data_IF_915744280602
#
_entry.id   IF_915744280602
#
_cell.length_a   1.000
_cell.length_b   1.000
_cell.length_c   1.000
_cell.angle_alpha   90.00
_cell.angle_beta   90.00
_cell.angle_gamma   90.00
#
_symmetry.space_group_name_H-M   'P 1'
#
loop_
_entity.id
_entity.type
_entity.pdbx_description
1 polymer ?
#
# COMPACT_ATOMS: atom_id res chain seq x y z
N UNK A 1 4.86 -11.48 1.28
CA UNK A 1 4.48 -11.01 1.88
C UNK A 1 3.56 -11.24 2.95
N UNK A 2 2.99 -10.63 4.06
CA UNK A 2 1.76 -10.44 5.09
C UNK A 2 1.09 -9.98 4.87
N UNK A 3 -0.18 -10.65 5.36
CA UNK A 3 -1.55 -10.13 5.37
C UNK A 3 -1.59 -8.67 5.61
N UNK A 4 -1.06 -8.22 5.84
CA UNK A 4 -1.20 -6.68 6.70
C UNK A 4 -0.78 -5.76 5.28
N UNK A 5 0.46 -6.40 4.91
CA UNK A 5 1.47 -5.98 3.27
C UNK A 5 0.23 -5.72 2.33
N UNK A 6 -0.54 -7.27 1.70
CA UNK A 6 -1.83 -7.10 1.08
C UNK A 6 -2.74 -6.16 1.51
N UNK A 7 -3.38 -5.77 2.73
CA UNK A 7 -4.36 -5.35 3.29
C UNK A 7 -3.98 -3.85 2.72
N UNK A 8 -2.71 -3.26 2.99
CA UNK A 8 -2.36 -1.83 2.66
C UNK A 8 -2.06 -1.98 1.20
N UNK A 9 -1.32 -2.96 0.27
CA UNK A 9 -1.63 -2.49 -0.87
C UNK A 9 -2.70 -2.70 -1.75
N UNK A 10 -4.19 -3.06 -0.93
CA UNK A 10 -5.59 -2.91 -1.53
C UNK A 10 -5.81 -1.56 -0.88
N UNK A 11 -5.78 -1.32 -0.23
CA UNK A 11 -5.98 0.22 -0.01
C UNK A 11 -5.67 1.65 -0.34
N UNK A 12 -3.89 0.74 -0.82
CA UNK A 12 -3.54 2.01 -2.05
C UNK A 12 -4.19 1.58 -3.48
N UNK A 13 -4.12 0.94 -3.58
CA UNK A 13 -4.61 0.26 -4.76
C UNK A 13 -5.98 1.02 -5.27
N UNK A 14 -7.22 0.88 -4.12
CA UNK A 14 -8.44 1.76 -4.17
C UNK A 14 -8.02 3.31 -3.73
N UNK A 15 -6.95 3.64 -3.99
CA UNK A 15 -6.61 5.41 -3.88
C UNK A 15 -7.03 5.92 -2.65
N UNK A 16 -6.89 5.26 -1.44
CA UNK A 16 -7.46 6.01 -0.35
C UNK A 16 -6.21 6.72 0.24
N UNK A 17 -6.69 7.81 1.09
CA UNK A 17 -5.93 8.35 1.33
C UNK A 17 -4.83 7.69 2.74
N UNK A 18 -4.16 8.48 3.28
CA UNK A 18 -3.13 7.84 4.51
C UNK A 18 -4.00 7.82 5.60
N UNK A 19 -5.08 8.62 5.67
CA UNK A 19 -5.81 8.96 6.49
C UNK A 19 -7.16 8.07 7.02
N UNK A 20 -7.29 7.73 5.62
CA UNK A 20 -8.04 6.85 5.55
C UNK A 20 -7.86 5.37 5.54
N UNK A 21 -6.41 5.09 5.43
CA UNK A 21 -5.92 3.67 5.44
C UNK A 21 -5.53 3.78 6.93
N UNK A 22 -5.20 4.23 8.01
CA UNK A 22 -4.92 4.58 9.13
C UNK A 22 -6.38 3.95 10.31
N UNK A 23 -7.57 4.90 9.36
CA UNK A 23 -8.54 4.89 10.24
C UNK A 23 -9.19 2.82 10.40
N UNK A 24 -8.92 2.61 9.11
CA UNK A 24 -9.35 1.55 8.03
C UNK A 24 -8.47 -0.17 9.06
N UNK A 25 -7.42 0.57 9.47
CA UNK A 25 -6.69 -0.37 9.81
C UNK A 25 -6.38 -0.28 11.73
N UNK A 26 -7.04 1.05 12.02
CA UNK A 26 -6.66 1.04 13.37
C UNK A 26 -5.29 1.41 13.95
N UNK A 27 -4.27 2.52 12.98
CA UNK A 27 -3.11 2.74 13.07
C UNK A 27 -3.15 4.42 12.98
N UNK A 28 -1.77 5.05 13.32
CA UNK A 28 -2.09 6.53 13.36
C UNK A 28 -0.91 6.58 12.06
N UNK A 29 -1.65 7.79 10.74
CA UNK A 29 -1.12 7.98 9.63
C UNK A 29 0.54 7.92 9.77
N UNK A 30 1.19 8.20 10.45
CA UNK A 30 3.00 7.93 10.50
C UNK A 30 3.15 6.90 10.46
N UNK A 31 2.59 5.51 11.09
CA UNK A 31 2.59 4.19 10.99
C UNK A 31 2.47 3.98 9.78
N UNK A 32 1.36 4.05 9.99
CA UNK A 32 1.08 3.99 8.01
C UNK A 32 1.91 4.71 6.89
N UNK A 33 2.35 5.60 7.09
CA UNK A 33 3.31 6.17 6.04
C UNK A 33 4.44 5.19 6.15
N UNK A 34 5.19 4.54 7.36
CA UNK A 34 6.34 4.29 7.62
C UNK A 34 5.78 2.45 6.49
N UNK A 35 4.51 2.21 7.43
CA UNK A 35 4.63 0.71 6.28
C UNK A 35 4.41 1.12 5.07
N UNK A 36 3.61 1.60 4.68
CA UNK A 36 3.70 2.00 3.33
C UNK A 36 5.05 2.14 2.31
N UNK A 37 5.73 2.72 3.27
CA UNK A 37 7.64 2.79 2.56
C UNK A 37 8.18 1.45 2.80
N UNK A 38 7.91 0.89 3.84
CA UNK A 38 8.64 -1.00 4.10
C UNK A 38 7.96 -1.65 2.47
N UNK A 39 6.95 -1.42 2.32
CA UNK A 39 6.00 -2.12 1.49
C UNK A 39 6.72 -1.77 -0.04
N UNK A 40 6.90 -0.39 -0.25
CA UNK A 40 7.86 -0.06 -1.55
C UNK A 40 8.93 -0.72 -1.68
N UNK A 41 9.92 -0.76 -0.47
CA UNK A 41 10.86 -1.56 -0.12
C UNK A 41 10.83 -2.74 -0.76
N UNK A 42 10.14 -3.43 -0.01
CA UNK A 42 10.07 -4.98 -0.38
C UNK A 42 9.85 -5.27 -1.76
N UNK A 43 8.85 -4.27 -2.31
CA UNK A 43 8.69 -4.68 -3.91
C UNK A 43 9.53 -4.08 -4.99
N UNK A 44 10.51 -4.08 -4.04
CA UNK A 44 11.92 -2.65 -5.02
C UNK A 44 11.16 -1.90 -5.44
N UNK A 45 10.25 -0.83 -5.33
CA UNK A 45 9.25 -0.14 -5.99
C UNK A 45 10.60 1.35 -5.44
N UNK A 46 11.03 1.60 -6.64
CA UNK A 46 11.83 3.17 -6.34
C UNK A 46 10.95 4.21 -7.45
N UNK A 47 11.10 5.45 -7.22
CA UNK A 47 10.71 6.76 -7.81
C UNK A 47 9.93 7.45 -7.07
N UNK A 48 9.66 8.34 -7.37
CA UNK A 48 8.92 9.60 -6.89
C UNK A 48 7.37 9.21 -5.97
N UNK A 49 6.65 9.39 -5.15
CA UNK A 49 5.18 9.05 -4.42
C UNK A 49 4.50 8.66 -5.22
N UNK A 50 4.24 9.62 -6.39
CA UNK A 50 3.16 9.31 -7.48
C UNK A 50 3.37 8.20 -8.05
N UNK A 51 4.35 7.94 -8.69
CA UNK A 51 4.88 6.74 -9.53
C UNK A 51 5.11 5.58 -8.96
N UNK A 52 5.61 5.51 -7.42
CA UNK A 52 4.85 4.74 -6.74
C UNK A 52 3.49 3.84 -6.47
N UNK A 53 2.95 4.86 -6.09
CA UNK A 53 1.72 4.44 -5.71
C UNK A 53 1.00 3.81 -6.62
N UNK A 54 1.11 4.30 -8.10
CA UNK A 54 0.51 3.88 -9.19
C UNK A 54 1.11 2.88 -9.76
N UNK A 55 2.77 1.93 -9.45
CA UNK A 55 3.06 1.05 -9.27
C UNK A 55 3.06 0.29 -8.32
N UNK A 56 2.31 0.48 -7.42
CA UNK A 56 1.65 -0.36 -6.21
C UNK A 56 0.26 -0.97 -7.03
N UNK A 57 -0.61 0.24 -7.13
CA UNK A 57 -2.17 -0.22 -7.52
C UNK A 57 -1.98 -1.31 -8.89
N UNK A 58 -0.99 -1.29 -9.99
CA UNK A 58 -1.03 -2.10 -11.39
C UNK A 58 0.16 -3.72 -10.66
N UNK A 59 0.70 -3.47 -9.58
CA UNK A 59 1.12 -4.65 -8.76
C UNK A 59 0.06 -5.58 -8.24
N UNK A 60 -1.19 -4.38 -7.27
CA UNK A 60 -2.29 -5.96 -6.76
C UNK A 60 -2.94 -5.98 -7.57
N UNK A 61 -3.36 -5.16 -8.74
CA UNK A 61 -4.25 -5.45 -9.90
C UNK A 61 -3.56 -7.07 -10.24
N UNK A 62 -2.30 -6.68 -10.54
CA UNK A 62 -1.69 -8.66 -11.15
C UNK A 62 -1.63 -9.29 -10.16
N UNK A 63 -1.55 -8.91 -8.69
CA UNK A 63 -1.09 -10.41 -7.89
C UNK A 63 -2.24 -10.24 -6.76
N UNK A 64 -3.52 -9.56 -6.99
CA UNK A 64 -4.75 -10.07 -6.13
C UNK A 64 -5.41 -10.96 -6.06
N UNK A 65 -5.43 -11.93 -5.20
CA UNK A 65 -6.26 -13.00 -5.14
C UNK A 65 -7.72 -12.92 -5.98
N UNK A 66 -7.86 -14.06 -7.17
CA UNK A 66 -9.20 -13.35 -7.72
C UNK A 66 -10.46 -14.72 -7.19
N UNK A 67 -11.25 -14.37 -6.69
CA UNK A 67 -12.01 -15.19 -5.87
C UNK A 67 -13.31 -15.44 -7.45
#
# INVERSE_FOLDING_TARGET
MTDRDRELARLVAGRCTNKEIAAALYLSEGTVKQYINQLYAKLDMGGDPRTRRARLAEWYQKNAPRN
#
